data_IF_132373236066
#
_entry.id   IF_132373236066
#
_cell.length_a   1.000
_cell.length_b   1.000
_cell.length_c   1.000
_cell.angle_alpha   90.00
_cell.angle_beta   90.00
_cell.angle_gamma   90.00
#
_symmetry.space_group_name_H-M   'P 1'
#
loop_
_entity.id
_entity.type
_entity.pdbx_description
1 polymer ?
#
# COMPACT_ATOMS: atom_id res chain seq x y z
N UNK A 1 31.28 35.08 -62.78
CA UNK A 1 30.47 33.41 -62.46
C UNK A 1 29.81 33.82 -61.21
N UNK A 2 28.60 33.95 -61.13
CA UNK A 2 28.07 34.00 -59.85
C UNK A 2 28.59 33.53 -58.39
N UNK A 3 28.91 34.00 -56.87
CA UNK A 3 28.09 33.36 -56.22
C UNK A 3 28.15 34.58 -54.71
N UNK A 4 26.60 35.01 -54.82
CA UNK A 4 26.36 35.48 -54.01
C UNK A 4 26.49 34.59 -52.53
N UNK A 5 26.93 35.58 -51.42
CA UNK A 5 26.69 34.93 -49.88
C UNK A 5 25.98 35.65 -49.09
N UNK A 6 24.58 35.93 -49.05
CA UNK A 6 24.32 36.86 -48.10
C UNK A 6 24.43 36.60 -46.48
N UNK A 7 24.87 37.69 -45.74
CA UNK A 7 24.48 38.05 -44.48
C UNK A 7 22.85 37.69 -43.88
N UNK A 8 22.78 36.38 -42.68
CA UNK A 8 21.59 36.49 -42.34
C UNK A 8 22.25 36.13 -40.76
N UNK A 9 21.76 36.76 -40.09
CA UNK A 9 21.74 37.04 -38.44
C UNK A 9 21.04 35.61 -37.90
N UNK A 10 21.80 34.99 -36.98
CA UNK A 10 21.18 34.23 -35.94
C UNK A 10 19.84 34.92 -34.97
N UNK A 11 18.61 34.49 -35.38
CA UNK A 11 17.96 34.74 -33.94
C UNK A 11 17.82 33.40 -33.24
N UNK A 12 17.73 33.69 -31.97
CA UNK A 12 17.67 32.51 -30.93
C UNK A 12 16.23 33.16 -30.89
N UNK A 13 15.56 31.88 -31.17
CA UNK A 13 14.15 31.74 -30.51
C UNK A 13 14.37 31.02 -28.97
N UNK A 14 13.91 31.70 -27.83
CA UNK A 14 14.17 30.96 -26.79
C UNK A 14 12.53 30.51 -26.79
N UNK A 15 12.23 29.54 -26.88
CA UNK A 15 11.05 28.65 -26.43
C UNK A 15 10.65 28.27 -25.15
N UNK A 16 9.99 29.12 -24.55
CA UNK A 16 9.73 28.78 -23.01
C UNK A 16 8.66 28.09 -23.23
N UNK A 17 8.69 26.77 -22.17
CA UNK A 17 8.28 25.41 -22.34
C UNK A 17 7.35 25.81 -21.10
N UNK A 18 5.82 26.19 -20.64
CA UNK A 18 5.05 26.38 -20.66
C UNK A 18 4.78 25.12 -19.90
N UNK A 19 5.50 24.71 -18.19
CA UNK A 19 5.17 23.60 -17.62
C UNK A 19 3.94 23.46 -17.09
N UNK A 20 3.10 23.24 -17.70
CA UNK A 20 1.20 23.21 -17.51
C UNK A 20 1.59 22.10 -16.08
N UNK A 21 1.23 22.58 -15.30
CA UNK A 21 1.69 21.70 -13.77
C UNK A 21 0.40 20.72 -13.97
N UNK A 22 1.13 19.41 -13.62
CA UNK A 22 0.41 18.07 -13.93
C UNK A 22 -0.41 18.22 -12.39
N UNK A 23 -2.01 18.41 -12.18
CA UNK A 23 -2.45 18.29 -10.99
C UNK A 23 -2.42 16.97 -10.73
N UNK A 24 -2.00 17.80 -9.26
CA UNK A 24 -1.13 16.59 -7.85
C UNK A 24 -2.96 16.12 -7.49
N UNK A 25 -2.91 14.78 -7.91
CA UNK A 25 -3.83 13.92 -7.40
C UNK A 25 -4.59 13.91 -6.51
N UNK A 26 -5.41 14.54 -5.94
CA UNK A 26 -5.51 14.97 -4.35
C UNK A 26 -5.71 13.62 -3.35
N UNK A 27 -4.68 12.56 -2.76
CA UNK A 27 -5.26 11.63 -2.22
C UNK A 27 -5.96 11.80 -1.18
N UNK A 28 -6.56 10.94 -0.90
CA UNK A 28 -7.86 11.18 0.37
C UNK A 28 -6.69 10.57 1.49
N UNK A 29 -6.70 11.78 2.96
CA UNK A 29 -5.56 11.28 4.08
C UNK A 29 -5.70 9.71 4.37
N UNK A 30 -4.81 8.68 4.64
CA UNK A 30 -4.74 7.57 4.90
C UNK A 30 -5.03 7.58 6.44
N UNK A 31 -6.66 7.53 6.95
CA UNK A 31 -6.64 7.00 8.38
C UNK A 31 -5.45 6.70 8.95
N UNK A 32 -5.25 7.19 9.49
CA UNK A 32 -3.96 6.66 10.63
C UNK A 32 -4.25 5.44 11.11
N UNK A 33 -3.15 4.23 11.25
CA UNK A 33 -3.73 3.17 11.74
C UNK A 33 -3.61 3.61 13.66
N UNK A 34 -4.78 2.61 14.33
CA UNK A 34 -4.71 2.27 15.66
C UNK A 34 -3.68 1.67 16.14
N UNK A 35 -3.11 1.83 17.54
CA UNK A 35 -2.23 1.60 18.17
C UNK A 35 -2.21 -0.29 18.16
N UNK A 36 -3.15 -0.56 18.23
CA UNK A 36 -3.97 -2.52 18.10
C UNK A 36 -3.58 -2.51 16.93
N UNK A 37 -3.64 -1.75 15.77
CA UNK A 37 -3.12 -2.27 14.29
C UNK A 37 -1.82 -2.25 13.91
N UNK A 38 -1.46 -1.16 14.41
CA UNK A 38 0.51 -1.69 14.46
C UNK A 38 0.87 -2.81 15.29
N UNK A 39 0.91 -2.70 15.92
CA UNK A 39 0.37 -4.18 17.16
C UNK A 39 0.33 -5.23 16.56
N UNK A 40 -0.36 -5.28 16.07
CA UNK A 40 -0.73 -6.11 15.05
C UNK A 40 -0.10 -6.99 13.91
N UNK A 41 0.45 -5.69 12.96
CA UNK A 41 1.35 -6.11 11.80
C UNK A 41 2.44 -5.72 12.04
N UNK A 42 3.21 -5.74 13.27
CA UNK A 42 4.17 -6.11 13.51
C UNK A 42 4.44 -7.44 14.18
N UNK A 43 3.71 -8.13 15.02
CA UNK A 43 3.74 -9.18 15.65
C UNK A 43 3.64 -10.32 13.82
N UNK A 44 2.25 -9.74 13.23
CA UNK A 44 2.29 -10.50 12.08
C UNK A 44 3.65 -11.08 11.22
N UNK A 45 3.88 -9.75 11.09
CA UNK A 45 5.17 -9.92 10.46
C UNK A 45 6.48 -10.30 11.24
N UNK A 46 6.71 -10.24 12.28
CA UNK A 46 7.35 -11.02 13.03
C UNK A 46 7.05 -12.73 12.46
N UNK A 47 5.88 -12.96 13.28
CA UNK A 47 5.71 -14.29 12.98
C UNK A 47 5.97 -15.45 12.03
N UNK A 48 5.01 -14.27 10.66
CA UNK A 48 5.11 -15.37 9.27
C UNK A 48 6.56 -14.99 8.84
N UNK A 49 7.27 -14.65 9.11
CA UNK A 49 9.00 -14.66 8.65
C UNK A 49 9.67 -15.26 9.37
N UNK A 50 9.20 -15.58 10.57
CA UNK A 50 10.38 -16.73 11.33
C UNK A 50 9.80 -18.20 11.38
N UNK A 51 8.51 -18.28 10.96
CA UNK A 51 7.64 -19.26 10.80
C UNK A 51 7.74 -19.63 9.05
N UNK A 52 8.94 -18.95 8.25
CA UNK A 52 8.36 -19.30 6.75
C UNK A 52 7.75 -19.16 6.46
N UNK A 53 6.47 -18.49 6.91
CA UNK A 53 5.00 -18.64 6.01
C UNK A 53 4.76 -17.28 5.26
N UNK A 54 4.36 -17.55 3.70
CA UNK A 54 4.56 -16.88 2.41
C UNK A 54 3.58 -15.56 2.80
N UNK A 55 2.70 -15.87 3.74
CA UNK A 55 2.08 -14.65 4.18
C UNK A 55 3.06 -13.34 4.96
N UNK A 56 4.18 -13.59 5.23
CA UNK A 56 4.98 -12.62 5.50
C UNK A 56 5.44 -11.68 4.86
N UNK A 57 5.48 -11.93 3.12
CA UNK A 57 5.70 -11.32 1.95
C UNK A 57 4.50 -10.96 1.48
N UNK A 58 3.35 -10.19 1.80
CA UNK A 58 2.15 -9.86 1.99
C UNK A 58 2.31 -8.44 2.45
N UNK A 59 2.18 -7.33 1.82
CA UNK A 59 2.08 -5.65 2.06
C UNK A 59 1.08 -5.75 3.64
N UNK A 60 1.56 -5.20 4.01
CA UNK A 60 0.42 -4.65 5.60
C UNK A 60 -0.95 -4.42 5.38
N UNK A 61 -1.27 -3.81 3.96
CA UNK A 61 -2.00 -3.77 4.04
C UNK A 61 -3.54 -5.05 3.41
N UNK A 62 -2.91 -5.50 3.11
CA UNK A 62 -3.22 -6.89 3.51
C UNK A 62 -3.36 -8.18 4.51
N UNK A 63 -2.48 -8.17 4.84
CA UNK A 63 -2.48 -8.82 6.55
C UNK A 63 -3.51 -7.93 7.20
N UNK A 64 -3.48 -6.53 7.59
CA UNK A 64 -4.46 -6.08 8.05
C UNK A 64 -6.05 -6.09 7.59
N UNK A 65 -6.61 -6.13 6.48
CA UNK A 65 -7.64 -6.66 5.56
C UNK A 65 -7.88 -8.41 5.74
N UNK A 66 -7.12 -9.11 6.02
CA UNK A 66 -7.74 -10.32 6.41
C UNK A 66 -7.99 -10.47 7.88
N UNK A 67 -7.02 -9.67 8.49
CA UNK A 67 -7.30 -9.81 10.13
C UNK A 67 -8.51 -8.97 10.32
N UNK A 68 -9.31 -8.62 9.98
CA UNK A 68 -9.98 -7.36 9.92
C UNK A 68 -11.28 -8.29 9.62
N UNK A 69 -11.14 -9.07 8.76
CA UNK A 69 -11.84 -10.11 7.85
C UNK A 69 -12.35 -11.17 8.89
N UNK A 70 -10.95 -11.56 9.57
CA UNK A 70 -11.40 -12.76 10.69
C UNK A 70 -12.21 -12.40 11.97
N UNK A 71 -11.78 -11.32 12.48
CA UNK A 71 -12.19 -10.19 13.53
C UNK A 71 -14.21 -10.51 13.08
N UNK A 72 -14.61 -10.05 11.66
CA UNK A 72 -15.43 -9.49 11.42
C UNK A 72 -16.70 -11.16 11.20
N UNK A 73 -16.01 -12.42 10.74
CA UNK A 73 -16.68 -13.84 10.99
C UNK A 73 -16.29 -14.24 12.36
N UNK A 74 -15.84 -13.97 13.26
CA UNK A 74 -16.04 -14.26 14.77
C UNK A 74 -17.29 -13.42 15.00
N UNK A 75 -18.01 -12.42 14.66
CA UNK A 75 -19.09 -12.02 15.25
C UNK A 75 -20.22 -12.59 14.51
N UNK A 76 -20.11 -13.66 13.77
CA UNK A 76 -21.09 -14.59 13.02
C UNK A 76 -21.03 -16.26 13.32
N UNK A 77 -20.06 -16.18 14.07
CA UNK A 77 -19.88 -17.73 14.69
C UNK A 77 -18.75 -18.36 13.79
N UNK A 78 -18.32 -17.92 12.71
CA UNK A 78 -17.39 -18.35 11.70
C UNK A 78 -15.99 -18.31 11.95
N UNK A 79 -15.07 -19.15 12.40
CA UNK A 79 -13.91 -19.13 13.22
C UNK A 79 -13.01 -20.02 12.17
N UNK A 80 -11.13 -19.46 12.26
CA UNK A 80 -10.77 -20.07 11.88
C UNK A 80 -10.47 -20.59 10.01
N UNK A 81 -9.70 -21.30 9.96
CA UNK A 81 -9.35 -21.62 8.31
C UNK A 81 -10.21 -22.37 7.32
N UNK A 82 -11.37 -22.86 8.23
CA UNK A 82 -12.15 -23.84 7.53
C UNK A 82 -13.23 -23.04 7.45
N UNK A 83 -13.18 -22.03 8.05
CA UNK A 83 -14.83 -21.16 7.68
C UNK A 83 -14.24 -19.81 6.84
N UNK A 84 -12.91 -19.12 7.15
CA UNK A 84 -12.11 -18.15 6.71
C UNK A 84 -11.19 -17.97 5.35
N UNK A 85 -10.77 -19.77 5.36
CA UNK A 85 -9.37 -19.41 4.94
C UNK A 85 -8.91 -18.14 4.37
N UNK A 86 -8.54 -17.76 5.89
CA UNK A 86 -8.04 -16.91 6.52
C UNK A 86 -6.05 -17.46 7.20
N UNK A 87 -5.05 -17.71 6.88
CA UNK A 87 -4.12 -17.73 7.47
C UNK A 87 -4.65 -18.40 9.18
N UNK A 88 -4.53 -19.55 9.87
CA UNK A 88 -4.53 -19.84 11.30
C UNK A 88 -4.03 -19.11 11.83
N UNK A 89 -2.41 -18.90 11.82
CA UNK A 89 -1.62 -17.85 12.83
C UNK A 89 -2.17 -16.60 12.61
N UNK A 90 -2.16 -16.33 11.24
CA UNK A 90 -3.10 -14.40 11.40
C UNK A 90 -4.58 -14.44 11.81
N UNK A 91 -5.14 -15.44 11.89
CA UNK A 91 -6.53 -15.52 12.63
C UNK A 91 -6.21 -15.43 14.75
N UNK A 92 -5.04 -16.27 14.61
CA UNK A 92 -4.97 -16.20 15.80
C UNK A 92 -4.58 -14.36 16.07
N UNK A 93 -3.69 -13.73 15.81
CA UNK A 93 -3.07 -12.66 16.02
C UNK A 93 -4.30 -11.71 15.62
N UNK A 94 -5.32 -11.79 14.91
CA UNK A 94 -6.36 -10.67 14.82
C UNK A 94 -7.10 -10.77 15.92
N UNK A 95 -7.18 -11.91 16.48
CA UNK A 95 -8.24 -12.19 18.02
C UNK A 95 -7.56 -11.56 19.39
N UNK A 96 -6.15 -11.66 19.18
CA UNK A 96 -5.40 -11.07 20.49
C UNK A 96 -5.25 -9.30 19.95
N UNK A 97 -5.09 -9.00 19.03
CA UNK A 97 -4.46 -7.45 19.02
C UNK A 97 -5.55 -6.55 18.27
N UNK A 98 -6.58 -6.87 17.28
CA UNK A 98 -7.61 -6.53 16.70
C UNK A 98 -8.90 -6.64 17.37
N UNK A 99 -9.52 -7.51 17.82
CA UNK A 99 -10.41 -8.05 18.38
C UNK A 99 -10.58 -8.72 19.70
N UNK A 100 -10.14 -8.16 20.55
CA UNK A 100 -10.00 -8.97 21.85
C UNK A 100 -11.20 -9.45 22.52
N UNK A 101 -12.02 -10.26 23.04
CA UNK A 101 -12.62 -10.60 23.84
C UNK A 101 -12.80 -10.58 25.46
#
# INVERSE_FOLDING_TARGET
MNRRKAVAAALFVATAVELVGTQSAHADPLTPLTPNEVTYLEQARKIMTATHNPMGFHGDGRLLTDGRYACARRTTDIIGNSGTYVDPTLTQLAFIYLCPQ
#
